data_IF_246416554434
#
_entry.id   IF_246416554434
#
_cell.length_a   1.000
_cell.length_b   1.000
_cell.length_c   1.000
_cell.angle_alpha   90.00
_cell.angle_beta   90.00
_cell.angle_gamma   90.00
#
_symmetry.space_group_name_H-M   'P 1'
#
loop_
_entity.id
_entity.type
_entity.pdbx_description
1 polymer ?
#
# COMPACT_ATOMS: atom_id res chain seq x y z
N UNK A 1 19.81 -14.96 -14.10
CA UNK A 1 20.82 -15.44 -13.48
C UNK A 1 20.85 -16.25 -12.60
N UNK A 2 22.13 -16.98 -12.16
CA UNK A 2 22.17 -18.66 -11.50
C UNK A 2 21.73 -18.72 -9.82
N UNK A 3 20.68 -19.31 -9.34
CA UNK A 3 20.14 -19.17 -8.03
C UNK A 3 21.62 -19.84 -7.18
N UNK A 4 22.59 -20.42 -7.93
CA UNK A 4 23.46 -21.15 -6.81
C UNK A 4 24.37 -20.09 -6.85
N UNK A 5 24.91 -18.96 -6.90
CA UNK A 5 25.81 -18.29 -6.93
C UNK A 5 26.34 -17.92 -5.92
N UNK A 6 27.65 -17.90 -5.61
CA UNK A 6 27.93 -17.65 -4.25
C UNK A 6 29.06 -17.06 -4.37
N UNK A 7 29.77 -15.45 -4.16
CA UNK A 7 30.82 -15.33 -4.25
C UNK A 7 31.54 -14.68 -2.98
N UNK A 8 32.78 -15.63 -2.80
CA UNK A 8 33.10 -14.84 -1.29
C UNK A 8 33.42 -13.36 -0.80
N UNK A 9 33.50 -12.60 0.41
CA UNK A 9 33.69 -11.44 0.00
C UNK A 9 34.94 -11.17 0.99
N UNK A 10 35.85 -11.23 0.73
CA UNK A 10 37.47 -11.01 1.33
C UNK A 10 37.50 -9.97 2.08
N UNK A 11 36.93 -9.33 1.94
CA UNK A 11 37.04 -8.17 3.11
C UNK A 11 36.09 -7.83 4.21
N UNK A 12 34.92 -8.55 4.35
CA UNK A 12 34.35 -8.76 5.27
C UNK A 12 34.96 -9.94 6.21
N UNK A 13 35.24 -9.59 7.48
CA UNK A 13 35.67 -10.69 8.69
C UNK A 13 34.91 -11.82 8.63
N UNK A 14 35.13 -12.95 9.39
CA UNK A 14 33.73 -13.93 9.67
C UNK A 14 33.21 -12.98 11.08
N UNK A 15 34.43 -12.56 11.88
CA UNK A 15 33.95 -11.72 13.06
C UNK A 15 32.60 -11.16 13.37
N UNK A 16 33.04 -10.48 12.46
CA UNK A 16 31.60 -9.18 11.80
C UNK A 16 29.94 -9.34 11.99
N UNK A 17 29.33 -9.17 12.87
CA UNK A 17 28.04 -9.78 12.67
C UNK A 17 27.06 -8.62 12.72
N UNK A 18 27.50 -7.30 13.20
CA UNK A 18 26.91 -6.50 12.87
C UNK A 18 26.37 -5.73 11.10
N UNK A 19 25.91 -6.32 10.35
CA UNK A 19 25.49 -6.10 9.29
C UNK A 19 24.12 -5.44 8.99
N UNK A 20 23.91 -4.26 8.35
CA UNK A 20 22.70 -3.70 7.87
C UNK A 20 22.85 -3.60 6.24
N UNK A 21 21.58 -3.63 5.35
CA UNK A 21 21.60 -3.43 4.00
C UNK A 21 21.31 -1.80 4.00
N UNK A 22 22.01 -1.07 3.26
CA UNK A 22 21.27 0.53 3.39
C UNK A 22 21.05 0.92 1.69
N UNK A 23 19.89 1.09 1.73
CA UNK A 23 18.83 1.41 0.63
C UNK A 23 19.41 -0.21 -0.10
N UNK A 24 18.59 -0.20 -1.48
CA UNK A 24 18.63 -1.26 -2.30
C UNK A 24 20.21 -1.95 -2.77
N UNK A 25 20.76 -1.61 -2.31
CA UNK A 25 22.35 -2.60 -2.84
C UNK A 25 23.19 -2.64 -2.39
N UNK A 26 23.58 -1.74 -1.01
CA UNK A 26 24.56 -1.45 -0.03
C UNK A 26 24.64 -2.76 1.13
N UNK A 27 26.12 -3.36 1.11
CA UNK A 27 25.96 -4.15 2.51
C UNK A 27 26.91 -3.05 3.32
N UNK A 28 26.48 -2.68 4.97
CA UNK A 28 27.50 -2.08 5.26
C UNK A 28 27.99 -2.61 6.93
N UNK A 29 28.75 -3.26 7.09
CA UNK A 29 29.36 -3.22 8.58
C UNK A 29 30.01 -2.42 9.46
N UNK A 30 29.66 -2.98 10.97
CA UNK A 30 29.75 -2.35 12.10
C UNK A 30 29.12 -0.65 11.75
N UNK A 31 28.04 -0.51 11.41
CA UNK A 31 27.97 1.14 11.05
C UNK A 31 27.54 1.58 12.37
N UNK A 32 27.52 0.96 13.67
CA UNK A 32 27.07 1.21 15.21
C UNK A 32 27.94 1.27 15.36
N UNK A 33 28.85 0.24 15.91
CA UNK A 33 30.26 -0.21 16.55
C UNK A 33 31.43 1.18 16.18
N UNK A 34 31.66 0.74 17.50
CA UNK A 34 32.87 2.48 17.40
C UNK A 34 34.31 1.66 17.61
N UNK A 35 34.61 -0.06 17.80
CA UNK A 35 35.70 -0.68 18.01
C UNK A 35 36.11 -1.07 16.59
N UNK A 36 35.43 -1.19 15.62
CA UNK A 36 35.41 -1.45 13.93
C UNK A 36 35.36 -0.69 13.30
N UNK A 37 36.09 -0.77 12.58
CA UNK A 37 35.91 0.20 11.20
C UNK A 37 34.50 -0.02 10.31
N UNK A 38 33.96 0.77 9.88
CA UNK A 38 32.75 0.70 8.98
C UNK A 38 33.20 0.34 7.55
N UNK A 39 32.90 -1.00 7.17
CA UNK A 39 32.88 -1.18 5.86
C UNK A 39 31.63 -1.33 5.09
N UNK A 40 31.91 -0.54 4.04
CA UNK A 40 30.64 -0.43 3.00
C UNK A 40 30.80 -0.75 1.10
N UNK A 41 30.27 -2.33 0.61
CA UNK A 41 30.19 -2.56 0.09
C UNK A 41 28.78 -2.62 -0.62
N UNK A 42 29.53 -2.30 -2.07
CA UNK A 42 28.51 -2.75 -3.15
C UNK A 42 28.43 -4.18 -3.82
N UNK A 43 27.24 -4.89 -4.16
CA UNK A 43 27.53 -6.42 -4.95
C UNK A 43 27.74 -6.00 -6.37
N UNK A 44 28.46 -6.94 -6.53
CA UNK A 44 29.82 -7.01 -8.08
C UNK A 44 28.17 -7.09 -9.39
N UNK A 45 27.09 -7.64 -9.03
CA UNK A 45 26.09 -7.35 -9.66
C UNK A 45 24.36 -7.39 -8.74
N UNK A 46 23.57 -6.06 -9.14
CA UNK A 46 21.97 -5.60 -8.92
C UNK A 46 21.44 -7.20 -8.95
N UNK A 47 21.02 -7.34 -8.20
CA UNK A 47 20.22 -8.55 -7.48
C UNK A 47 21.19 -9.81 -6.27
N UNK A 48 22.30 -9.08 -6.25
CA UNK A 48 22.58 -9.68 -5.24
C UNK A 48 22.61 -9.09 -3.57
N UNK A 49 22.61 -9.69 -2.74
CA UNK A 49 22.80 -9.66 -1.27
C UNK A 49 24.08 -10.43 -0.30
N UNK A 50 24.04 -9.60 0.46
CA UNK A 50 25.55 -10.49 1.42
C UNK A 50 24.42 -10.92 2.99
N UNK A 51 25.06 -13.23 2.35
CA UNK A 51 24.80 -13.40 3.75
C UNK A 51 26.05 -14.37 4.31
N UNK A 52 25.26 -14.23 5.66
CA UNK A 52 26.90 -15.74 6.21
C UNK A 52 26.54 -16.59 6.53
N UNK A 53 27.27 -17.55 5.86
CA UNK A 53 27.29 -19.22 5.39
C UNK A 53 28.55 -19.97 5.34
N UNK A 54 28.70 -20.59 6.64
CA UNK A 54 29.46 -21.55 6.42
C UNK A 54 31.12 -20.77 7.46
N UNK A 55 30.89 -19.76 8.18
CA UNK A 55 31.88 -18.68 8.76
C UNK A 55 32.37 -18.07 7.85
N UNK A 56 31.88 -17.53 6.36
CA UNK A 56 32.17 -16.28 5.79
C UNK A 56 30.99 -15.98 5.25
N UNK A 57 30.93 -14.38 4.63
CA UNK A 57 30.37 -13.65 3.97
C UNK A 57 30.31 -14.38 2.64
N UNK A 58 28.96 -13.58 2.29
CA UNK A 58 29.22 -14.20 0.49
C UNK A 58 28.25 -13.43 0.06
N UNK A 59 28.30 -12.58 -1.22
CA UNK A 59 27.40 -12.57 -1.94
C UNK A 59 26.46 -13.53 -2.83
N UNK A 60 25.54 -13.73 -2.15
CA UNK A 60 24.68 -14.81 -2.91
C UNK A 60 22.80 -14.34 -3.55
N UNK A 61 22.21 -14.98 -4.54
CA UNK A 61 21.11 -14.70 -5.55
C UNK A 61 20.48 -13.80 -3.82
N UNK A 62 19.70 -12.48 -4.17
CA UNK A 62 18.57 -11.78 -3.13
C UNK A 62 17.49 -11.44 -3.93
N UNK A 63 17.37 -11.52 -5.10
CA UNK A 63 16.40 -11.43 -6.61
C UNK A 63 14.86 -12.81 -5.94
N UNK A 64 13.89 -11.98 -5.26
CA UNK A 64 12.79 -12.94 -4.64
C UNK A 64 12.04 -13.53 -6.47
N UNK A 65 12.36 -12.95 -7.27
CA UNK A 65 11.68 -13.89 -8.36
C UNK A 65 12.86 -14.30 -9.45
N UNK A 66 13.77 -14.36 -9.23
CA UNK A 66 14.68 -15.46 -9.36
C UNK A 66 14.57 -16.55 -8.18
N UNK A 67 14.56 -16.57 -7.23
CA UNK A 67 14.40 -17.40 -6.61
C UNK A 67 12.97 -18.01 -6.60
N UNK A 68 12.00 -17.05 -6.49
CA UNK A 68 10.54 -17.53 -7.23
C UNK A 68 9.91 -17.56 -5.84
N UNK A 69 10.36 -16.92 -4.94
CA UNK A 69 9.85 -16.24 -3.62
C UNK A 69 9.23 -15.36 -3.34
N UNK A 70 8.71 -14.47 -4.23
CA UNK A 70 8.10 -13.02 -4.70
C UNK A 70 6.77 -13.25 -3.95
N UNK A 71 6.42 -12.10 -2.88
CA UNK A 71 5.19 -11.89 -2.20
C UNK A 71 4.53 -11.20 -3.09
N UNK A 72 5.28 -10.20 -4.09
CA UNK A 72 4.93 -9.06 -4.76
C UNK A 72 5.24 -7.65 -3.79
N UNK A 73 5.50 -6.76 -4.34
CA UNK A 73 5.90 -5.51 -3.75
C UNK A 73 7.58 -5.22 -3.61
N UNK A 74 8.24 -6.95 -4.70
CA UNK A 74 9.83 -7.11 -5.09
C UNK A 74 10.68 -5.19 -4.81
N UNK A 75 11.02 -4.52 -3.61
CA UNK A 75 11.87 -3.51 -4.57
C UNK A 75 13.08 -3.74 -4.92
N UNK A 76 13.16 -5.24 -4.28
CA UNK A 76 14.92 -5.59 -4.74
C UNK A 76 14.95 -6.79 -5.50
N UNK A 77 15.36 -6.48 -7.09
CA UNK A 77 15.72 -7.57 -8.12
C UNK A 77 16.96 -6.95 -9.12
N UNK A 78 16.83 -8.01 -9.95
CA UNK A 78 18.11 -8.21 -10.99
C UNK A 78 17.95 -7.56 -11.73
N UNK A 79 19.11 -7.42 -12.50
CA UNK A 79 18.63 -6.51 -13.93
C UNK A 79 17.91 -7.31 -14.82
N UNK A 80 18.07 -8.27 -15.06
CA UNK A 80 16.86 -8.86 -15.85
C UNK A 80 15.44 -8.60 -15.54
N UNK A 81 15.58 -8.86 -14.04
CA UNK A 81 13.62 -8.15 -13.73
C UNK A 81 13.46 -6.52 -13.45
N UNK A 82 14.62 -6.10 -14.09
CA UNK A 82 14.16 -4.66 -13.54
C UNK A 82 13.62 -4.08 -14.79
N UNK A 83 12.78 -4.59 -15.30
CA UNK A 83 11.52 -4.35 -16.26
C UNK A 83 10.27 -4.01 -15.95
N UNK A 84 10.20 -3.35 -16.91
CA UNK A 84 8.05 -3.16 -17.12
C UNK A 84 7.74 -4.54 -17.24
N UNK A 85 6.69 -4.42 -16.34
CA UNK A 85 5.54 -5.81 -16.45
C UNK A 85 4.57 -5.71 -17.27
N UNK A 86 4.70 -4.96 -17.49
CA UNK A 86 3.36 -4.74 -19.46
C UNK A 86 4.18 -4.77 -20.50
N UNK A 87 5.47 -3.88 -20.67
CA UNK A 87 5.70 -3.82 -22.47
C UNK A 87 7.48 -4.21 -22.54
N UNK A 88 7.63 -4.72 -20.39
CA UNK A 88 9.43 -5.61 -20.77
C UNK A 88 10.61 -4.61 -21.24
N UNK A 89 10.41 -3.33 -20.71
CA UNK A 89 11.51 -2.06 -21.03
C UNK A 89 12.10 -2.09 -20.17
N UNK A 90 13.28 -2.23 -20.21
CA UNK A 90 14.16 -1.93 -18.99
C UNK A 90 14.84 -1.04 -17.94
N UNK A 91 14.43 -0.77 -16.85
CA UNK A 91 14.17 0.24 -15.83
C UNK A 91 15.06 1.85 -16.37
N UNK A 92 16.50 1.36 -17.33
CA UNK A 92 17.03 2.33 -17.32
C UNK A 92 16.50 3.08 -18.53
N UNK A 93 16.17 2.70 -19.37
CA UNK A 93 15.31 2.79 -20.98
C UNK A 93 14.34 3.67 -20.90
N UNK A 94 13.33 3.60 -19.74
CA UNK A 94 12.01 4.35 -19.85
C UNK A 94 12.18 5.43 -19.77
N UNK A 95 11.33 6.23 -20.35
CA UNK A 95 11.17 7.87 -20.00
C UNK A 95 9.97 7.91 -19.03
N UNK A 96 9.97 8.87 -18.45
CA UNK A 96 9.44 9.61 -17.65
C UNK A 96 9.26 8.74 -16.10
N UNK A 97 8.04 8.36 -15.57
CA UNK A 97 8.20 7.93 -13.88
C UNK A 97 8.38 6.12 -14.30
N UNK A 98 8.84 5.86 -12.82
CA UNK A 98 8.57 4.16 -12.44
C UNK A 98 7.37 4.08 -12.13
N UNK A 99 6.24 3.94 -11.91
CA UNK A 99 5.37 3.56 -11.16
C UNK A 99 4.92 1.96 -10.42
N UNK A 100 5.29 2.20 -9.31
CA UNK A 100 5.56 0.71 -8.29
C UNK A 100 4.21 0.48 -8.36
N UNK A 101 4.06 -1.46 -8.54
CA UNK A 101 3.53 -2.29 -8.67
C UNK A 101 3.42 -3.50 -7.83
N UNK A 102 2.64 -4.27 -7.71
CA UNK A 102 2.64 -5.79 -6.85
C UNK A 102 3.71 -6.49 -7.60
N UNK A 103 3.37 -6.36 -9.41
CA UNK A 103 4.75 -7.62 -9.78
C UNK A 103 5.61 -6.46 -10.24
N UNK A 104 6.85 -5.46 -9.53
CA UNK A 104 7.62 -4.87 -10.16
C UNK A 104 6.80 -3.11 -10.22
N UNK A 105 7.40 -2.68 -11.18
CA UNK A 105 7.06 -1.33 -11.99
C UNK A 105 6.48 -1.33 -13.17
N UNK A 106 5.60 -0.27 -13.38
CA UNK A 106 5.34 0.09 -15.25
C UNK A 106 5.92 1.30 -15.63
N UNK A 107 6.55 1.22 -16.22
CA UNK A 107 6.20 2.62 -16.83
C UNK A 107 5.48 3.59 -17.60
N UNK A 108 5.64 4.92 -17.43
CA UNK A 108 4.89 5.30 -17.10
C UNK A 108 3.70 5.55 -18.83
N UNK A 109 4.28 5.01 -20.37
CA UNK A 109 3.25 4.73 -21.17
C UNK A 109 2.45 3.39 -20.75
N UNK A 110 2.79 2.50 -20.32
CA UNK A 110 2.12 1.90 -19.95
C UNK A 110 0.78 1.96 -19.39
N UNK A 111 1.31 2.59 -18.10
CA UNK A 111 0.25 3.27 -16.85
C UNK A 111 -0.64 4.40 -17.72
N UNK A 112 -0.47 5.45 -18.22
CA UNK A 112 -1.60 6.42 -19.13
C UNK A 112 -1.70 5.33 -20.29
N UNK A 113 -1.79 4.13 -21.21
CA UNK A 113 -2.44 3.59 -21.66
C UNK A 113 -3.43 2.90 -20.93
N UNK A 114 -3.22 2.24 -19.83
CA UNK A 114 -4.07 1.42 -18.45
C UNK A 114 -4.82 2.49 -17.85
N UNK A 115 -4.42 3.57 -17.40
CA UNK A 115 -5.60 4.51 -17.19
C UNK A 115 -6.75 4.99 -18.28
N UNK A 116 -6.50 5.46 -19.07
CA UNK A 116 -6.98 5.49 -20.31
C UNK A 116 -8.32 4.23 -20.48
N UNK A 117 -7.32 3.03 -20.54
CA UNK A 117 -8.43 2.08 -20.68
C UNK A 117 -9.65 1.99 -19.26
N UNK A 118 -9.03 1.95 -18.22
CA UNK A 118 -9.89 2.39 -17.09
C UNK A 118 -10.85 3.22 -17.07
N UNK A 119 -10.35 4.61 -17.55
CA UNK A 119 -11.38 5.58 -17.96
C UNK A 119 -12.25 5.22 -18.60
N UNK A 120 -12.29 4.93 -19.95
CA UNK A 120 -13.37 4.38 -21.40
C UNK A 120 -14.23 3.23 -20.65
N UNK A 121 -13.73 2.26 -19.74
CA UNK A 121 -14.43 1.12 -19.44
C UNK A 121 -15.18 1.85 -18.27
N UNK A 122 -15.01 2.38 -17.57
CA UNK A 122 -15.40 3.38 -16.55
C UNK A 122 -17.16 4.36 -17.24
N UNK A 123 -16.55 5.29 -18.30
CA UNK A 123 -17.50 6.08 -18.78
C UNK A 123 -18.47 5.17 -19.31
N UNK A 124 -18.07 3.89 -20.21
CA UNK A 124 -18.95 2.98 -20.82
C UNK A 124 -20.19 2.54 -19.85
N UNK A 125 -19.53 2.01 -18.60
CA UNK A 125 -20.33 1.54 -17.89
C UNK A 125 -21.31 2.65 -17.56
N UNK A 126 -21.34 3.91 -16.78
CA UNK A 126 -22.37 4.67 -16.21
C UNK A 126 -23.18 4.93 -17.84
N UNK A 127 -22.67 5.44 -18.62
CA UNK A 127 -23.45 5.45 -20.24
C UNK A 127 -24.32 4.24 -20.79
N UNK A 128 -24.11 3.41 -20.49
CA UNK A 128 -25.06 1.74 -20.24
C UNK A 128 -26.19 1.31 -19.25
N UNK A 129 -26.10 2.18 -18.57
CA UNK A 129 -26.70 2.35 -17.35
C UNK A 129 -28.10 3.55 -17.55
N UNK A 130 -29.32 3.28 -17.35
CA UNK A 130 -30.43 4.65 -16.53
C UNK A 130 -29.83 4.92 -15.44
N UNK A 131 -29.07 6.33 -15.48
CA UNK A 131 -28.93 7.38 -14.21
C UNK A 131 -30.22 7.63 -13.61
N UNK A 132 -30.12 7.18 -12.33
CA UNK A 132 -30.58 7.65 -10.65
C UNK A 132 -29.86 8.65 -10.43
N UNK A 133 -30.56 9.77 -9.55
CA UNK A 133 -29.62 10.48 -8.28
C UNK A 133 -29.51 10.03 -7.04
N UNK A 134 -30.83 8.56 -6.84
CA UNK A 134 -30.45 7.65 -5.54
C UNK A 134 -29.21 7.31 -5.94
N UNK A 135 -28.73 7.16 -6.79
CA UNK A 135 -27.32 5.59 -7.52
C UNK A 135 -25.79 6.64 -6.57
N UNK A 136 -26.14 7.89 -6.19
CA UNK A 136 -24.76 8.50 -6.15
C UNK A 136 -25.40 9.08 -4.59
N UNK A 137 -26.39 8.44 -3.72
CA UNK A 137 -26.80 9.16 -1.89
C UNK A 137 -27.22 8.19 -1.42
N UNK A 138 -26.42 8.62 -0.16
CA UNK A 138 -26.61 7.70 1.30
C UNK A 138 -25.87 6.18 1.01
N UNK A 139 -24.92 6.60 0.00
CA UNK A 139 -24.05 4.93 -0.51
C UNK A 139 -23.19 5.21 1.08
N UNK A 140 -22.42 4.19 1.50
CA UNK A 140 -21.40 3.76 2.34
C UNK A 140 -20.08 4.09 1.54
N UNK A 141 -19.91 3.95 0.44
CA UNK A 141 -18.56 4.51 -0.42
C UNK A 141 -19.23 5.42 -1.03
N UNK A 142 -17.74 6.31 -1.04
CA UNK A 142 -17.73 7.81 -2.23
C UNK A 142 -18.38 7.04 -3.53
N UNK A 143 -18.79 7.52 -4.46
CA UNK A 143 -19.47 6.82 -5.84
C UNK A 143 -19.12 8.28 -6.12
N UNK A 144 -17.92 8.00 -7.45
CA UNK A 144 -18.29 9.15 -8.65
C UNK A 144 -19.34 9.82 -9.41
N UNK A 145 -20.13 10.77 -9.40
CA UNK A 145 -21.39 10.32 -10.36
C UNK A 145 -21.11 10.53 -12.00
N UNK A 146 -19.75 10.55 -12.25
CA UNK A 146 -19.30 10.85 -13.72
C UNK A 146 -19.02 9.33 -13.83
N UNK A 147 -18.45 8.53 -13.77
CA UNK A 147 -17.99 6.72 -14.29
C UNK A 147 -18.45 5.99 -13.10
N UNK A 148 -18.79 6.24 -12.09
CA UNK A 148 -19.62 5.41 -11.16
C UNK A 148 -18.32 4.20 -10.66
N UNK A 149 -17.14 4.80 -10.44
CA UNK A 149 -16.41 4.10 -9.69
C UNK A 149 -16.47 4.62 -7.91
N UNK A 150 -16.85 3.75 -7.47
CA UNK A 150 -16.36 4.02 -5.95
C UNK A 150 -15.48 3.51 -5.30
N UNK A 151 -15.08 4.28 -4.11
CA UNK A 151 -13.91 4.42 -3.16
C UNK A 151 -13.75 4.75 -1.49
N UNK A 152 -13.30 4.17 -0.79
CA UNK A 152 -13.43 4.30 0.42
C UNK A 152 -11.96 5.12 0.87
N UNK A 153 -12.56 6.56 1.86
CA UNK A 153 -11.37 7.75 1.66
C UNK A 153 -10.49 7.07 3.23
N UNK A 154 -9.19 7.44 3.43
CA UNK A 154 -8.83 7.18 4.65
C UNK A 154 -9.38 8.29 5.54
N UNK A 155 -9.63 9.84 5.46
CA UNK A 155 -10.12 10.80 6.06
C UNK A 155 -11.21 11.35 5.11
N UNK A 156 -12.76 11.32 4.96
CA UNK A 156 -13.32 12.13 4.47
C UNK A 156 -13.48 13.30 4.38
N UNK A 157 -13.74 14.32 3.62
CA UNK A 157 -14.02 15.84 3.98
C UNK A 157 -15.27 16.51 2.95
N UNK A 158 -16.05 17.36 3.56
CA UNK A 158 -16.95 17.94 2.83
C UNK A 158 -16.32 18.39 1.49
N UNK A 159 -17.07 18.51 0.20
CA UNK A 159 -16.10 19.71 -0.63
C UNK A 159 -15.76 19.05 -2.15
N UNK A 160 -15.13 20.09 -2.79
CA UNK A 160 -15.07 19.59 -3.88
C UNK A 160 -13.77 18.73 -4.49
N UNK A 161 -14.04 17.43 -5.29
CA UNK A 161 -13.18 16.24 -5.04
C UNK A 161 -13.45 15.77 -6.50
N UNK A 162 -11.82 15.46 -7.02
CA UNK A 162 -11.75 15.44 -8.70
C UNK A 162 -11.35 13.98 -8.85
N UNK A 163 -12.29 13.01 -9.25
CA UNK A 163 -12.16 11.69 -9.78
C UNK A 163 -10.73 10.87 -10.09
N UNK A 164 -9.99 10.22 -9.31
CA UNK A 164 -8.79 10.26 -10.37
C UNK A 164 -8.80 9.11 -11.04
N UNK A 165 -9.87 8.54 -11.77
CA UNK A 165 -10.26 7.82 -12.88
C UNK A 165 -10.48 8.49 -13.99
N UNK A 166 -11.85 9.31 -13.87
CA UNK A 166 -12.75 9.57 -14.86
C UNK A 166 -11.97 11.49 -14.85
N UNK A 167 -11.11 12.03 -14.32
CA UNK A 167 -10.46 13.21 -13.51
C UNK A 167 -12.15 14.20 -14.23
N UNK A 168 -13.17 13.79 -13.77
CA UNK A 168 -14.56 14.59 -12.94
C UNK A 168 -14.62 15.23 -12.28
N UNK A 169 -14.57 16.43 -11.92
CA UNK A 169 -14.89 17.33 -10.10
C UNK A 169 -16.38 16.73 -10.12
N UNK A 170 -16.44 16.66 -9.04
CA UNK A 170 -17.88 16.36 -8.09
C UNK A 170 -17.72 17.12 -6.46
N UNK A 171 -19.39 17.30 -5.96
CA UNK A 171 -19.21 17.62 -4.89
C UNK A 171 -19.50 16.41 -3.91
N UNK A 172 -18.96 16.35 -2.75
CA UNK A 172 -18.89 15.69 -1.92
C UNK A 172 -19.38 15.56 -0.80
N UNK A 173 -20.84 15.20 -0.05
CA UNK A 173 -21.64 15.86 1.34
C UNK A 173 -21.59 14.87 1.67
N UNK A 174 -21.01 14.73 3.41
CA UNK A 174 -21.00 13.47 4.33
C UNK A 174 -22.11 13.30 5.31
N UNK A 175 -22.90 12.68 5.21
CA UNK A 175 -24.30 12.60 5.81
C UNK A 175 -23.93 11.69 6.92
N UNK A 176 -24.15 12.74 8.40
CA UNK A 176 -23.97 11.33 9.82
C UNK A 176 -24.81 11.40 10.21
N UNK A 177 -25.53 10.03 10.54
CA UNK A 177 -26.86 9.41 11.11
C UNK A 177 -26.47 9.08 12.58
N UNK A 178 -27.01 9.30 13.54
CA UNK A 178 -26.68 8.93 14.95
C UNK A 178 -28.01 8.19 15.39
N UNK A 179 -28.47 6.55 15.42
CA UNK A 179 -29.29 6.04 16.41
C UNK A 179 -29.60 5.89 17.45
N UNK A 180 -30.34 5.95 18.41
CA UNK A 180 -30.15 5.49 20.04
C UNK A 180 -30.96 4.28 19.90
N UNK A 181 -31.01 2.93 20.41
CA UNK A 181 -31.32 2.22 21.21
C UNK A 181 -31.39 1.94 22.93
N UNK A 182 -32.52 1.56 23.24
CA UNK A 182 -32.68 1.69 25.04
C UNK A 182 -32.86 -0.01 25.34
N UNK A 183 -32.51 -0.82 26.72
CA UNK A 183 -33.54 -1.92 27.24
C UNK A 183 -33.60 -1.25 27.93
N UNK A 184 -34.21 -1.93 29.31
CA UNK A 184 -34.44 -2.21 30.51
C UNK A 184 -33.21 -3.11 31.57
N UNK A 185 -32.64 -2.45 32.26
CA UNK A 185 -31.95 -2.84 32.74
C UNK A 185 -32.39 -3.36 34.25
N UNK A 186 -32.67 -4.92 34.77
CA UNK A 186 -33.11 -5.10 35.57
C UNK A 186 -34.81 -5.09 35.68
N UNK A 187 -35.85 -4.98 36.60
CA UNK A 187 -36.94 -4.75 36.38
C UNK A 187 -37.30 -3.44 36.06
N UNK A 188 -38.29 -3.33 35.08
CA UNK A 188 -39.15 -1.95 34.56
C UNK A 188 -39.94 -1.46 35.69
N UNK A 189 -39.14 0.18 36.00
CA UNK A 189 -39.70 0.94 37.32
C UNK A 189 -41.13 1.49 36.98
N UNK A 190 -42.39 0.88 37.93
CA UNK A 190 -43.71 1.57 37.45
C UNK A 190 -43.89 2.53 38.22
N UNK A 191 -45.22 3.33 38.36
CA UNK A 191 -45.89 3.86 39.64
C UNK A 191 -46.24 2.67 41.03
N UNK A 192 -46.71 1.78 40.55
CA UNK A 192 -46.44 0.39 41.86
C UNK A 192 -45.31 0.76 42.50
N UNK A 193 -44.60 0.62 42.37
CA UNK A 193 -43.09 0.50 42.53
C UNK A 193 -42.35 1.66 43.15
N UNK A 194 -42.87 3.50 43.12
CA UNK A 194 -42.98 4.54 43.94
C UNK A 194 -43.99 4.64 45.21
N UNK A 195 -42.53 4.67 45.88
CA UNK A 195 -43.13 5.33 47.43
C UNK A 195 -43.04 7.00 47.17
N UNK A 196 -44.03 7.19 47.11
CA UNK A 196 -44.20 8.68 46.76
C UNK A 196 -44.29 9.28 48.77
N UNK A 197 -43.71 10.20 49.36
CA UNK A 197 -43.78 10.42 50.26
C UNK A 197 -44.45 12.27 50.14
N UNK A 198 -46.28 12.17 50.30
CA UNK A 198 -47.02 13.07 50.64
C UNK A 198 -46.17 13.92 50.83
N UNK A 199 -45.79 15.33 50.77
CA UNK A 199 -45.58 16.64 51.75
C UNK A 199 -47.00 17.01 52.06
N UNK A 200 -47.63 17.02 52.90
CA UNK A 200 -48.66 18.07 53.73
C UNK A 200 -48.56 19.44 53.43
N UNK A 201 -48.40 20.05 52.25
CA UNK A 201 -49.05 21.72 52.09
C UNK A 201 -49.93 21.61 54.10
N UNK A 202 -49.57 22.06 54.45
CA UNK A 202 -50.51 22.62 55.81
C UNK A 202 -50.69 23.99 55.43
N UNK A 203 -52.07 24.45 54.97
CA UNK A 203 -52.65 25.68 55.01
C UNK A 203 -53.58 26.21 55.98
#
# INVERSE_FOLDING_TARGET
MDKNIKILIPEALPEWTDRIHNGPMKAVWNSETEDLPTLELTPPQRGLKSEFIDGAWYWVVGCEKCLGTSNGWDYFVCDEHNVCVDCQTHRSEIVGSAWGTREGFRCSPCQTALDQKLKREALEKVASNDYDEWDYKHNDEIVCPHCGTSYEPDEPRDGKETCDICGGEYELEIEYSVTYSTTVVGERITLDSLEIEETETNL
#
